data_IF_499772744067
#
_entry.id   IF_499772744067
#
_cell.length_a   1.000
_cell.length_b   1.000
_cell.length_c   1.000
_cell.angle_alpha   90.00
_cell.angle_beta   90.00
_cell.angle_gamma   90.00
#
_symmetry.space_group_name_H-M   'P 1'
#
loop_
_entity.id
_entity.type
_entity.pdbx_description
1 polymer ?
#
# COMPACT_ATOMS: atom_id res chain seq x y z
N UNK A 1 57.00 18.18 9.68
CA UNK A 1 56.22 19.17 8.69
C UNK A 1 55.65 17.98 8.07
N UNK A 2 54.76 17.41 8.09
CA UNK A 2 53.68 18.20 7.41
C UNK A 2 52.25 18.26 7.84
N UNK A 3 51.25 19.53 8.15
CA UNK A 3 50.11 19.38 9.03
C UNK A 3 49.11 19.82 7.51
N UNK A 4 47.65 20.01 8.10
CA UNK A 4 46.79 19.99 7.54
C UNK A 4 45.96 19.60 6.83
N UNK A 5 44.57 19.14 6.43
CA UNK A 5 43.61 19.96 6.83
C UNK A 5 42.01 18.78 7.13
N UNK A 6 41.70 18.84 7.80
CA UNK A 6 39.95 18.50 8.39
C UNK A 6 38.94 18.67 7.42
N UNK A 7 38.53 17.48 7.72
CA UNK A 7 36.87 17.28 7.18
C UNK A 7 35.88 16.47 8.51
N UNK A 8 35.25 17.29 9.20
CA UNK A 8 34.27 16.97 10.21
C UNK A 8 32.97 15.84 9.00
N UNK A 9 32.84 14.89 10.51
CA UNK A 9 31.21 14.82 10.66
C UNK A 9 30.70 13.41 11.33
N UNK A 10 31.07 13.72 13.06
CA UNK A 10 29.53 13.79 13.12
C UNK A 10 28.78 12.12 13.57
N UNK A 11 28.78 10.72 14.16
CA UNK A 11 28.39 10.47 14.36
C UNK A 11 26.81 10.42 15.25
N UNK A 12 25.51 9.34 14.81
CA UNK A 12 25.08 9.04 16.23
C UNK A 12 25.04 7.38 16.28
N UNK A 13 25.76 7.00 17.11
CA UNK A 13 24.55 5.56 17.93
C UNK A 13 24.37 4.76 17.00
N UNK A 14 24.90 3.43 17.45
CA UNK A 14 25.57 2.89 18.78
C UNK A 14 25.80 1.35 18.88
N UNK A 15 26.61 0.53 18.67
CA UNK A 15 27.23 -0.76 18.71
C UNK A 15 28.25 -0.61 19.00
N UNK A 16 28.84 -0.48 20.65
CA UNK A 16 29.91 -1.44 20.83
C UNK A 16 29.85 -2.59 21.81
N UNK A 17 30.87 -3.66 21.12
CA UNK A 17 31.30 -4.45 22.39
C UNK A 17 32.78 -3.63 23.00
N UNK A 18 33.32 -4.10 23.44
CA UNK A 18 33.75 -5.07 24.48
C UNK A 18 33.92 -5.40 26.07
N UNK A 19 34.35 -6.33 26.70
CA UNK A 19 35.82 -6.21 27.62
C UNK A 19 35.92 -7.64 28.02
N UNK A 20 36.64 -8.93 27.51
CA UNK A 20 37.57 -9.43 27.96
C UNK A 20 38.42 -9.08 28.98
N UNK A 21 39.11 -9.72 29.69
CA UNK A 21 40.22 -9.81 30.64
C UNK A 21 40.43 -10.63 31.27
N UNK A 22 41.11 -11.51 31.24
CA UNK A 22 41.90 -12.41 32.84
C UNK A 22 41.61 -13.98 33.09
N UNK A 23 42.73 -14.42 32.28
CA UNK A 23 43.12 -16.08 32.56
C UNK A 23 43.31 -15.43 33.89
N UNK A 24 43.35 -16.40 34.59
CA UNK A 24 44.65 -17.57 35.38
C UNK A 24 43.54 -18.87 35.84
N UNK A 25 44.96 -19.76 35.55
CA UNK A 25 44.32 -21.22 36.34
C UNK A 25 45.04 -21.64 37.91
N UNK A 26 44.46 -22.56 38.40
CA UNK A 26 44.89 -23.48 39.22
C UNK A 26 44.47 -23.22 40.91
N UNK A 27 44.18 -24.44 41.22
CA UNK A 27 44.72 -25.74 42.14
C UNK A 27 43.36 -25.89 43.27
N UNK A 28 43.37 -26.79 43.49
CA UNK A 28 42.51 -27.94 44.00
C UNK A 28 42.89 -27.77 46.02
N UNK A 29 42.29 -28.26 46.88
CA UNK A 29 42.00 -28.46 48.18
C UNK A 29 41.17 -27.66 49.26
N UNK A 30 40.34 -27.98 49.74
CA UNK A 30 39.56 -27.80 50.94
C UNK A 30 38.51 -28.48 51.34
N UNK A 31 38.31 -29.85 51.87
CA UNK A 31 37.62 -30.38 52.64
C UNK A 31 36.43 -30.04 53.72
N UNK A 32 35.35 -28.85 53.55
CA UNK A 32 34.47 -28.90 54.72
C UNK A 32 33.73 -29.68 54.61
N UNK A 33 33.13 -31.10 55.48
CA UNK A 33 32.13 -31.78 55.56
C UNK A 33 31.00 -30.65 56.33
N UNK A 34 29.45 -30.82 55.91
CA UNK A 34 28.81 -30.68 56.49
C UNK A 34 28.11 -31.90 57.31
N UNK A 35 27.71 -31.77 58.67
CA UNK A 35 27.01 -32.64 59.59
C UNK A 35 26.07 -33.00 59.18
N UNK A 36 26.01 -34.25 59.32
CA UNK A 36 24.78 -35.32 59.13
C UNK A 36 23.65 -35.14 60.29
N UNK A 37 22.59 -34.45 60.14
CA UNK A 37 21.23 -34.35 60.55
C UNK A 37 20.14 -35.21 59.49
N UNK A 38 19.63 -35.98 60.39
CA UNK A 38 19.11 -36.79 59.80
C UNK A 38 17.77 -37.12 58.91
N UNK A 39 18.06 -38.28 57.91
CA UNK A 39 17.24 -38.16 56.61
C UNK A 39 15.76 -38.39 57.54
N UNK A 40 14.80 -37.95 57.51
CA UNK A 40 13.29 -37.75 57.42
C UNK A 40 12.85 -37.95 56.01
N UNK A 41 12.52 -39.27 56.07
CA UNK A 41 11.81 -40.01 54.32
C UNK A 41 10.73 -39.30 54.07
N UNK A 42 10.72 -38.22 53.11
CA UNK A 42 9.58 -38.02 53.03
C UNK A 42 8.87 -38.62 51.81
N UNK A 43 7.65 -38.92 51.68
CA UNK A 43 7.34 -40.65 50.89
C UNK A 43 7.41 -39.99 49.46
N UNK A 44 7.59 -41.18 48.71
CA UNK A 44 8.20 -41.26 46.85
C UNK A 44 6.70 -40.54 46.01
N UNK A 45 5.98 -39.84 46.96
CA UNK A 45 4.76 -39.90 46.37
C UNK A 45 4.54 -38.18 45.40
N UNK A 46 5.82 -36.98 46.43
CA UNK A 46 6.13 -35.96 46.27
C UNK A 46 7.54 -35.63 45.23
N UNK A 47 8.01 -36.35 44.54
CA UNK A 47 8.82 -35.83 43.42
C UNK A 47 7.69 -35.91 41.93
N UNK A 48 7.12 -37.24 42.07
CA UNK A 48 6.37 -37.32 40.65
C UNK A 48 5.55 -35.83 40.11
N UNK A 49 4.53 -35.73 41.30
CA UNK A 49 4.32 -34.13 41.23
C UNK A 49 4.90 -32.92 41.12
N UNK A 50 6.80 -33.18 41.59
CA UNK A 50 7.48 -32.07 41.30
C UNK A 50 8.22 -32.05 39.96
N UNK A 51 8.16 -33.28 39.66
CA UNK A 51 8.62 -33.54 37.71
C UNK A 51 7.44 -33.19 36.75
N UNK A 52 6.04 -33.55 37.34
CA UNK A 52 5.16 -33.89 36.70
C UNK A 52 4.58 -31.73 36.24
N UNK A 53 4.77 -31.09 37.41
CA UNK A 53 4.91 -29.63 37.42
C UNK A 53 6.10 -29.07 36.51
N UNK A 54 6.97 -29.76 37.00
CA UNK A 54 8.40 -28.85 35.82
C UNK A 54 8.03 -29.46 34.26
N UNK A 55 7.85 -30.77 33.94
CA UNK A 55 6.86 -31.02 32.62
C UNK A 55 5.79 -30.19 31.58
N UNK A 56 5.07 -29.68 32.97
CA UNK A 56 3.60 -28.77 32.43
C UNK A 56 4.32 -27.69 32.04
N UNK A 57 5.28 -27.19 32.99
CA UNK A 57 5.43 -25.99 32.65
C UNK A 57 6.44 -25.45 31.51
N UNK A 58 7.15 -26.29 30.73
CA UNK A 58 7.75 -26.67 29.59
C UNK A 58 6.88 -26.52 28.31
N UNK A 59 5.56 -26.53 28.52
CA UNK A 59 4.36 -26.91 27.37
C UNK A 59 3.78 -25.82 27.32
N UNK A 60 3.89 -24.33 27.66
CA UNK A 60 3.63 -23.39 27.04
C UNK A 60 4.76 -22.85 25.82
N UNK A 61 4.36 -23.12 24.53
CA UNK A 61 4.55 -22.47 23.46
C UNK A 61 4.48 -21.10 23.38
N UNK A 62 4.98 -19.77 24.29
CA UNK A 62 5.07 -18.69 23.99
C UNK A 62 3.78 -18.69 22.41
N UNK A 63 2.66 -17.78 23.16
CA UNK A 63 1.41 -18.16 21.97
C UNK A 63 2.00 -16.88 21.23
N UNK A 64 2.16 -17.08 19.74
CA UNK A 64 2.88 -16.07 18.84
C UNK A 64 1.83 -15.54 18.63
N UNK A 65 1.58 -13.89 19.25
CA UNK A 65 0.67 -13.15 18.88
C UNK A 65 1.13 -13.02 17.78
N UNK A 66 0.66 -13.54 16.64
CA UNK A 66 0.47 -13.01 15.03
C UNK A 66 -0.22 -12.08 15.35
N UNK A 67 0.47 -11.08 15.05
CA UNK A 67 0.52 -9.78 15.08
C UNK A 67 -1.10 -9.53 14.12
N UNK A 68 -1.94 -8.65 14.34
CA UNK A 68 -3.48 -9.19 13.55
C UNK A 68 -2.87 -8.64 12.16
N UNK A 69 -2.93 -9.43 10.80
CA UNK A 69 -2.42 -8.89 10.01
C UNK A 69 -2.60 -7.80 9.87
N UNK A 70 -1.85 -6.56 9.32
CA UNK A 70 -1.95 -4.84 9.32
C UNK A 70 -2.80 -4.98 7.65
N UNK A 71 -3.82 -5.45 7.71
CA UNK A 71 -4.18 -4.89 6.44
C UNK A 71 -3.97 -3.92 5.79
N UNK A 72 -2.99 -3.29 5.39
CA UNK A 72 -2.61 -2.21 5.13
C UNK A 72 -3.08 -1.95 3.96
N UNK A 73 -4.26 -1.01 4.34
CA UNK A 73 -5.22 -0.43 3.44
C UNK A 73 -4.99 0.05 2.33
N UNK A 74 -4.58 -0.83 1.22
CA UNK A 74 -4.29 -0.19 -0.32
C UNK A 74 -5.27 1.28 -0.72
N UNK A 75 -4.46 2.03 -0.42
CA UNK A 75 -5.56 3.41 -1.06
C UNK A 75 -5.99 3.90 -2.94
N UNK A 76 -5.23 2.94 -3.25
CA UNK A 76 -5.27 2.48 -5.05
C UNK A 76 -6.49 1.44 -5.36
N UNK A 77 -7.57 1.96 -4.89
CA UNK A 77 -8.65 0.65 -5.03
C UNK A 77 -9.32 1.22 -6.34
N UNK A 78 -10.00 0.35 -7.02
CA UNK A 78 -11.21 0.66 -7.99
C UNK A 78 -12.03 1.67 -7.79
N UNK A 79 -12.42 1.88 -8.44
CA UNK A 79 -13.49 3.76 -8.24
C UNK A 79 -13.02 4.99 -7.26
N UNK A 80 -11.31 5.25 -7.65
CA UNK A 80 -11.02 6.03 -6.86
C UNK A 80 -10.37 6.66 -7.64
N UNK A 81 -9.96 8.12 -7.41
CA UNK A 81 -9.98 9.51 -8.45
C UNK A 81 -8.41 9.62 -8.30
N UNK A 82 -7.90 9.29 -9.35
CA UNK A 82 -6.23 10.53 -9.62
C UNK A 82 -6.13 11.53 -10.06
N UNK A 83 -5.01 11.73 -10.25
CA UNK A 83 -5.19 13.48 -11.54
C UNK A 83 -3.47 12.15 -12.18
N UNK A 84 -3.08 12.58 -13.23
CA UNK A 84 -1.96 11.86 -14.00
C UNK A 84 -0.98 13.22 -13.75
N UNK A 85 0.09 12.81 -13.66
CA UNK A 85 1.23 13.74 -13.33
C UNK A 85 2.27 13.54 -14.66
N UNK A 86 2.02 13.23 -15.41
CA UNK A 86 3.12 13.24 -16.52
C UNK A 86 2.50 12.48 -17.63
N UNK A 87 3.21 13.09 -18.77
CA UNK A 87 3.05 12.97 -20.56
C UNK A 87 1.73 13.06 -20.74
N UNK A 88 1.18 12.88 -22.00
CA UNK A 88 -0.20 13.64 -22.84
C UNK A 88 -1.24 14.10 -21.91
N UNK A 89 -1.99 13.60 -21.24
CA UNK A 89 -2.62 13.75 -20.11
C UNK A 89 -2.28 14.25 -19.18
N UNK A 90 -1.22 14.66 -18.55
CA UNK A 90 -0.68 15.24 -17.29
C UNK A 90 -1.86 16.38 -16.67
N UNK A 91 -2.38 16.67 -16.04
CA UNK A 91 -3.21 17.40 -15.05
C UNK A 91 -4.82 17.11 -15.32
N UNK A 92 -4.59 15.76 -16.40
CA UNK A 92 -6.41 14.72 -16.51
C UNK A 92 -6.78 14.20 -15.31
N UNK A 93 -8.04 14.60 -14.96
CA UNK A 93 -8.61 13.49 -13.83
C UNK A 93 -9.15 12.14 -14.13
N UNK A 94 -8.63 11.09 -13.58
CA UNK A 94 -8.65 9.89 -13.82
C UNK A 94 -9.65 8.89 -13.02
N UNK A 95 -10.42 8.29 -13.21
CA UNK A 95 -10.94 7.25 -12.46
C UNK A 95 -10.20 5.73 -12.62
N UNK A 96 -9.52 4.95 -10.99
CA UNK A 96 -8.86 3.68 -11.55
C UNK A 96 -10.06 2.43 -11.93
N UNK A 97 -9.88 1.91 -12.82
CA UNK A 97 -10.96 0.87 -12.89
C UNK A 97 -10.66 -0.48 -12.53
N UNK A 98 -9.17 -0.40 -12.85
CA UNK A 98 -8.52 -2.02 -12.39
C UNK A 98 -7.12 -1.57 -12.31
N UNK A 99 -6.73 -1.72 -11.15
CA UNK A 99 -5.26 -1.94 -10.25
C UNK A 99 -4.70 -3.27 -10.53
N UNK A 100 -3.49 -3.16 -10.84
CA UNK A 100 -2.36 -3.79 -11.00
C UNK A 100 -1.69 -3.73 -10.78
N UNK A 101 -1.35 -4.48 -9.03
CA UNK A 101 -0.38 -4.47 -8.46
C UNK A 101 0.94 -5.19 -8.61
N UNK A 102 0.86 -6.45 -9.53
CA UNK A 102 1.71 -7.11 -9.53
C UNK A 102 2.80 -7.22 -10.53
N UNK A 103 1.99 -6.11 -11.38
CA UNK A 103 2.80 -6.11 -12.58
C UNK A 103 2.17 -7.36 -14.14
N UNK A 104 2.30 -6.54 -15.41
CA UNK A 104 2.06 -8.04 -16.37
C UNK A 104 3.34 -8.01 -17.48
N UNK A 105 3.24 -9.11 -18.28
CA UNK A 105 4.28 -9.42 -18.99
C UNK A 105 4.90 -8.06 -19.93
N UNK A 106 3.90 -7.20 -20.42
CA UNK A 106 3.62 -6.10 -21.14
C UNK A 106 4.39 -5.13 -20.27
N UNK A 107 4.19 -4.65 -19.38
CA UNK A 107 4.52 -3.57 -17.92
C UNK A 107 4.69 -4.28 -16.49
N UNK A 108 5.90 -4.55 -16.75
CA UNK A 108 6.72 -5.03 -15.56
C UNK A 108 6.21 -4.72 -13.89
N UNK A 109 5.97 -3.14 -14.02
CA UNK A 109 5.79 -2.64 -13.09
C UNK A 109 3.99 -2.42 -12.41
N UNK A 110 3.99 -1.80 -10.84
CA UNK A 110 2.51 -1.43 -11.10
C UNK A 110 2.17 -0.86 -11.40
N UNK A 111 0.82 -0.45 -12.12
CA UNK A 111 -0.09 -0.14 -13.04
C UNK A 111 -1.55 0.00 -12.62
N UNK A 112 -1.81 0.91 -13.48
CA UNK A 112 -3.62 0.75 -13.58
C UNK A 112 -4.13 0.63 -14.65
N UNK A 113 -5.34 0.82 -14.92
CA UNK A 113 -6.51 0.70 -15.84
C UNK A 113 -7.30 1.75 -15.66
N UNK A 114 -6.91 3.24 -16.42
CA UNK A 114 -7.35 4.25 -15.93
C UNK A 114 -8.66 4.66 -16.93
N UNK A 115 -9.72 5.23 -16.79
CA UNK A 115 -10.59 6.20 -17.82
C UNK A 115 -10.22 7.66 -17.10
N UNK A 116 -10.57 8.43 -17.95
CA UNK A 116 -10.48 9.80 -17.68
C UNK A 116 -10.86 10.71 -18.88
N UNK A 117 -11.15 12.11 -18.45
CA UNK A 117 -11.62 13.21 -19.29
C UNK A 117 -10.45 13.72 -19.66
N UNK A 118 -10.26 13.82 -21.28
CA UNK A 118 -9.58 14.26 -21.88
C UNK A 118 -9.55 16.15 -22.25
N UNK A 119 -10.85 16.21 -22.77
CA UNK A 119 -12.23 17.07 -22.97
C UNK A 119 -13.15 17.19 -21.90
N UNK A 120 -12.83 18.85 -20.75
CA UNK A 120 -13.72 18.64 -19.75
C UNK A 120 -15.29 19.41 -20.44
N UNK A 121 -16.30 18.66 -19.97
CA UNK A 121 -17.45 19.70 -19.86
C UNK A 121 -17.41 21.37 -19.55
N UNK A 122 -17.61 22.52 -20.89
CA UNK A 122 -17.76 23.70 -20.30
C UNK A 122 -19.04 24.41 -19.57
N UNK A 123 -18.74 25.27 -18.67
CA UNK A 123 -19.30 25.67 -17.75
C UNK A 123 -21.13 26.00 -18.31
N UNK A 124 -22.00 26.24 -18.48
CA UNK A 124 -23.12 26.16 -18.73
C UNK A 124 -23.76 27.17 -18.10
N UNK A 125 -24.13 28.23 -18.87
CA UNK A 125 -25.35 29.17 -18.10
C UNK A 125 -26.50 29.46 -18.38
N UNK A 126 -27.78 29.93 -17.72
CA UNK A 126 -29.13 30.12 -17.77
C UNK A 126 -29.18 30.34 -19.38
N UNK A 127 -28.78 31.83 -19.43
CA UNK A 127 -29.02 32.64 -20.81
C UNK A 127 -28.54 31.31 -21.72
N UNK A 128 -27.96 30.21 -22.21
CA UNK A 128 -27.97 30.10 -23.38
C UNK A 128 -28.99 28.93 -23.87
N UNK A 129 -29.14 28.58 -25.00
CA UNK A 129 -30.26 27.99 -25.42
C UNK A 129 -29.74 26.55 -25.81
N UNK A 130 -30.87 25.56 -25.86
CA UNK A 130 -30.91 24.28 -25.13
C UNK A 130 -29.76 23.76 -25.87
N UNK A 131 -29.87 23.78 -27.38
CA UNK A 131 -28.69 23.21 -28.06
C UNK A 131 -27.06 23.56 -27.88
N UNK A 132 -27.15 24.53 -27.54
CA UNK A 132 -25.75 25.24 -27.01
C UNK A 132 -25.30 24.21 -25.75
N UNK A 133 -26.71 24.28 -24.70
CA UNK A 133 -25.97 24.04 -23.42
C UNK A 133 -25.50 22.25 -23.86
N UNK A 134 -26.42 21.73 -24.63
CA UNK A 134 -25.88 20.34 -25.10
C UNK A 134 -24.27 20.09 -25.69
N UNK A 135 -24.51 20.82 -26.78
CA UNK A 135 -22.99 21.31 -27.01
C UNK A 135 -21.75 21.10 -26.19
N UNK A 136 -22.08 22.02 -25.13
CA UNK A 136 -21.33 21.93 -24.13
C UNK A 136 -21.19 20.89 -23.11
N UNK A 137 -22.31 20.19 -22.70
CA UNK A 137 -22.33 19.14 -22.05
C UNK A 137 -21.14 17.65 -22.19
N UNK A 138 -21.22 17.86 -23.97
CA UNK A 138 -20.27 16.65 -24.22
C UNK A 138 -19.05 16.73 -23.61
N UNK A 139 -18.46 15.59 -23.06
CA UNK A 139 -17.12 15.02 -22.99
C UNK A 139 -16.61 14.08 -23.94
N UNK A 140 -15.26 14.96 -24.11
CA UNK A 140 -14.18 13.69 -24.50
C UNK A 140 -13.52 12.89 -23.42
N UNK A 141 -13.90 11.00 -23.90
CA UNK A 141 -12.72 10.47 -22.50
C UNK A 141 -11.66 10.20 -23.25
N UNK A 142 -11.13 9.09 -22.35
CA UNK A 142 -9.78 8.85 -22.60
C UNK A 142 -9.96 7.34 -22.29
N UNK A 143 -8.89 6.26 -22.59
CA UNK A 143 -8.56 5.10 -21.21
C UNK A 143 -6.99 5.32 -21.70
N UNK A 144 -6.46 4.59 -20.92
CA UNK A 144 -4.77 4.51 -20.97
C UNK A 144 -4.40 3.56 -19.51
N UNK A 145 -3.34 2.30 -20.03
CA UNK A 145 -2.44 2.17 -18.78
C UNK A 145 -1.07 3.26 -17.86
N UNK A 146 -1.75 3.26 -16.76
CA UNK A 146 -0.83 4.46 -15.90
C UNK A 146 -0.06 3.71 -14.94
N UNK A 147 1.14 3.75 -15.28
CA UNK A 147 2.14 3.46 -13.74
C UNK A 147 1.70 4.10 -12.83
N UNK A 148 1.73 3.86 -11.44
CA UNK A 148 1.64 4.19 -10.10
C UNK A 148 2.07 5.31 -9.91
N UNK A 149 3.38 5.46 -10.06
CA UNK A 149 4.58 6.95 -10.08
C UNK A 149 3.84 7.70 -10.86
N UNK A 150 2.94 7.71 -11.99
CA UNK A 150 2.40 8.65 -12.59
C UNK A 150 1.22 9.19 -12.31
N UNK A 151 0.54 8.73 -10.95
CA UNK A 151 -0.62 9.09 -10.70
C UNK A 151 -0.88 9.66 -9.19
N UNK A 152 -0.96 10.80 -8.83
CA UNK A 152 -1.52 11.57 -7.77
C UNK A 152 -2.49 11.00 -7.40
N UNK A 153 -2.74 10.41 -6.16
CA UNK A 153 -3.81 9.70 -5.69
C UNK A 153 -4.78 10.79 -5.16
N UNK A 154 -5.94 11.09 -5.33
CA UNK A 154 -6.83 11.79 -4.63
C UNK A 154 -8.39 11.65 -3.30
N UNK A 155 -8.72 12.42 -2.66
CA UNK A 155 -9.06 11.87 -1.65
C UNK A 155 -10.93 11.54 -2.17
N UNK A 156 -11.14 11.56 -3.82
CA UNK A 156 -12.13 11.58 -4.05
C UNK A 156 -12.56 10.25 -4.59
N UNK A 157 -13.66 9.63 -4.86
CA UNK A 157 -14.31 8.73 -5.29
C UNK A 157 -15.40 8.98 -6.19
N UNK A 158 -15.42 7.78 -7.00
CA UNK A 158 -16.17 8.07 -8.47
C UNK A 158 -16.62 6.46 -8.56
N UNK A 159 -17.78 5.96 -8.12
CA UNK A 159 -18.44 5.07 -8.43
C UNK A 159 -19.22 4.92 -9.89
N UNK A 160 -18.63 3.88 -10.80
CA UNK A 160 -18.84 4.19 -12.40
C UNK A 160 -19.29 2.27 -12.18
N UNK A 161 -20.80 1.89 -11.81
CA UNK A 161 -21.01 0.80 -11.74
C UNK A 161 -20.86 0.04 -12.86
N UNK A 162 -21.26 0.87 -14.28
CA UNK A 162 -21.57 0.34 -15.44
C UNK A 162 -19.82 0.23 -16.32
N UNK A 163 -19.14 0.76 -16.19
CA UNK A 163 -17.80 0.33 -16.95
C UNK A 163 -16.73 -0.81 -15.87
N UNK A 164 -16.89 -1.55 -14.68
CA UNK A 164 -16.45 -2.84 -14.18
C UNK A 164 -16.76 -3.67 -14.93
N UNK A 165 -15.40 -3.97 -15.68
CA UNK A 165 -15.71 -4.89 -17.02
C UNK A 165 -15.52 -4.32 -18.26
N UNK A 166 -15.97 -3.44 -18.66
CA UNK A 166 -15.48 -2.59 -19.91
C UNK A 166 -14.20 -3.03 -20.20
N UNK A 167 -13.38 -2.48 -19.56
CA UNK A 167 -12.04 -1.96 -20.18
C UNK A 167 -11.31 -3.02 -19.02
N UNK A 168 -10.36 -4.07 -19.99
CA UNK A 168 -9.31 -5.07 -19.40
C UNK A 168 -8.22 -4.74 -20.80
N UNK A 169 -7.19 -5.50 -20.28
CA UNK A 169 -6.09 -5.38 -20.55
C UNK A 169 -6.12 -5.49 -22.02
N UNK A 170 -7.08 -6.49 -22.86
CA UNK A 170 -6.74 -6.72 -24.22
C UNK A 170 -7.50 -5.92 -24.62
N UNK A 171 -8.58 -5.08 -24.16
CA UNK A 171 -8.83 -3.94 -25.09
C UNK A 171 -7.88 -2.58 -25.66
N UNK A 172 -6.62 -3.18 -25.34
CA UNK A 172 -5.47 -2.12 -26.10
C UNK A 172 -4.90 -2.92 -26.71
N UNK A 173 -5.31 -3.88 -26.79
CA UNK A 173 -4.53 -4.40 -28.49
C UNK A 173 -4.98 -4.29 -29.48
N UNK A 174 -6.28 -3.54 -29.72
CA UNK A 174 -7.30 -3.93 -30.97
C UNK A 174 -7.91 -2.22 -31.00
N UNK A 175 -7.43 -1.37 -31.77
CA UNK A 175 -8.14 0.24 -32.71
C UNK A 175 -9.36 0.31 -32.03
N UNK A 176 -10.22 -1.29 -33.06
CA UNK A 176 -11.62 -1.12 -32.77
C UNK A 176 -12.27 -1.10 -31.34
N UNK A 177 -11.56 -1.96 -30.06
CA UNK A 177 -11.75 -2.26 -28.81
C UNK A 177 -11.69 -1.16 -28.05
N UNK A 178 -10.69 -0.27 -28.36
CA UNK A 178 -10.67 1.24 -27.81
C UNK A 178 -11.20 1.82 -27.89
N UNK A 179 -11.83 2.20 -29.18
CA UNK A 179 -13.01 3.62 -29.73
C UNK A 179 -14.55 2.50 -29.08
N UNK A 180 -14.93 1.34 -29.20
CA UNK A 180 -16.17 0.91 -28.50
C UNK A 180 -16.29 1.36 -26.33
N UNK A 181 -15.15 1.00 -26.53
CA UNK A 181 -14.65 1.43 -25.03
C UNK A 181 -14.74 2.57 -24.69
N UNK A 182 -14.07 3.46 -25.68
CA UNK A 182 -14.43 5.20 -24.98
C UNK A 182 -15.78 5.43 -25.88
N UNK A 183 -16.66 5.10 -26.26
CA UNK A 183 -18.27 5.09 -26.35
C UNK A 183 -19.22 5.14 -25.31
N UNK A 184 -18.97 3.69 -24.98
CA UNK A 184 -19.48 3.35 -23.19
C UNK A 184 -18.71 4.57 -21.69
N UNK A 185 -17.59 4.55 -22.06
CA UNK A 185 -16.71 5.43 -21.19
C UNK A 185 -17.65 6.71 -20.89
N UNK A 186 -17.86 6.99 -22.72
CA UNK A 186 -18.47 8.37 -22.92
C UNK A 186 -19.99 8.71 -22.36
N UNK A 187 -20.86 7.87 -22.55
CA UNK A 187 -22.00 7.71 -21.96
C UNK A 187 -22.18 7.42 -20.75
N UNK A 188 -21.58 7.19 -20.07
CA UNK A 188 -21.34 6.81 -18.30
C UNK A 188 -20.98 7.95 -17.96
N UNK A 189 -20.18 8.69 -17.81
CA UNK A 189 -19.49 10.10 -18.15
C UNK A 189 -20.53 11.23 -18.31
N UNK A 190 -20.83 11.14 -18.96
CA UNK A 190 -22.34 12.29 -19.72
C UNK A 190 -23.61 12.36 -18.85
N UNK A 191 -24.07 10.78 -18.37
CA UNK A 191 -24.95 10.45 -17.54
C UNK A 191 -24.97 10.74 -15.83
N UNK A 192 -23.69 10.79 -15.67
CA UNK A 192 -23.17 11.07 -14.36
C UNK A 192 -23.08 12.14 -14.15
N UNK A 193 -22.68 13.53 -15.13
CA UNK A 193 -22.33 14.58 -15.01
C UNK A 193 -23.62 15.67 -15.25
N UNK A 194 -24.98 15.08 -15.65
CA UNK A 194 -26.23 15.46 -16.12
C UNK A 194 -27.34 15.42 -14.50
N UNK A 195 -26.24 14.19 -13.88
CA UNK A 195 -27.00 13.82 -12.26
C UNK A 195 -26.61 14.87 -11.72
N UNK A 196 -25.61 15.38 -12.13
CA UNK A 196 -24.89 16.98 -10.98
C UNK A 196 -23.88 16.31 -9.64
N UNK A 197 -23.86 15.13 -9.94
CA UNK A 197 -22.36 14.72 -8.63
C UNK A 197 -21.06 14.46 -9.73
N UNK A 198 -20.52 14.55 -8.32
CA UNK A 198 -19.02 14.75 -8.19
C UNK A 198 -18.88 15.85 -9.22
N UNK A 199 -19.15 16.98 -9.04
CA UNK A 199 -18.83 18.34 -9.59
C UNK A 199 -17.21 18.54 -10.03
N UNK A 200 -16.51 18.12 -8.60
CA UNK A 200 -15.15 18.28 -8.45
C UNK A 200 -14.20 17.76 -10.35
N UNK A 201 -14.79 16.51 -10.15
CA UNK A 201 -14.16 14.91 -11.41
C UNK A 201 -14.13 16.30 -12.65
N UNK A 202 -15.56 16.54 -12.97
CA UNK A 202 -16.08 17.48 -13.97
C UNK A 202 -15.26 19.12 -14.45
N UNK A 203 -14.41 19.32 -13.27
CA UNK A 203 -14.43 20.81 -13.74
C UNK A 203 -12.96 20.24 -13.56
N UNK A 204 -12.16 21.34 -14.92
CA UNK A 204 -10.78 20.97 -14.80
C UNK A 204 -9.73 21.69 -14.30
N UNK A 205 -8.80 20.99 -13.97
CA UNK A 205 -7.55 21.63 -12.86
C UNK A 205 -7.18 22.61 -13.75
N UNK A 206 -7.07 23.57 -13.26
CA UNK A 206 -6.01 24.85 -13.87
C UNK A 206 -4.54 25.02 -12.58
N UNK A 207 -3.59 25.06 -13.77
CA UNK A 207 -2.39 24.53 -13.08
C UNK A 207 -1.46 25.60 -14.23
#
# INVERSE_FOLDING_TARGET
MVACRLVYQVTPRGFLSDVEVGRHDANAKGRVQPRGHAAGTLPATHWSIFEEIRANLNNHEPRQIRPPPTVAMKFLKVGRVAIITRGRYAGKKVVIIQPQDAGNKSHPYPHALVAGIERYPSQITRRMSKTRQEKRSKVKPFIKVINYNHLMPTRYTLELEGLKGAITADTFKEVSQREDAKKVVKKALEERYTSGKNRWFFTPLRF
#
